data_IF_663899965844
#
_entry.id   IF_663899965844
#
_cell.length_a   1.000
_cell.length_b   1.000
_cell.length_c   1.000
_cell.angle_alpha   90.00
_cell.angle_beta   90.00
_cell.angle_gamma   90.00
#
_symmetry.space_group_name_H-M   'P 1'
#
loop_
_entity.id
_entity.type
_entity.pdbx_description
1 polymer ?
#
# COMPACT_ATOMS: atom_id res chain seq x y z
N UNK A 1 4.00 1.31 24.35
CA UNK A 1 3.01 1.35 24.55
C UNK A 1 2.32 0.02 25.63
N UNK A 2 3.27 -1.62 25.71
CA UNK A 2 2.80 -2.60 26.49
C UNK A 2 3.04 -2.18 27.73
N UNK A 3 4.23 -1.74 27.97
CA UNK A 3 4.57 -1.13 29.51
C UNK A 3 3.30 0.08 29.79
N UNK A 4 3.12 0.56 29.43
CA UNK A 4 2.05 1.92 29.64
C UNK A 4 0.38 1.44 29.69
N UNK A 5 0.13 -0.04 28.79
CA UNK A 5 -0.87 -0.83 29.13
C UNK A 5 -1.45 -1.22 30.53
N UNK A 6 -0.07 -1.56 31.62
CA UNK A 6 -0.14 -2.57 32.41
C UNK A 6 -0.28 -0.96 33.62
N UNK A 7 0.19 -0.23 33.55
CA UNK A 7 0.51 1.23 34.12
C UNK A 7 -0.94 1.88 34.65
N UNK A 8 -1.66 1.88 33.63
CA UNK A 8 -2.73 3.16 33.89
C UNK A 8 -3.93 3.12 33.33
N UNK A 9 -4.90 3.37 33.62
CA UNK A 9 -6.53 3.24 33.31
C UNK A 9 -7.06 3.60 32.49
N UNK A 10 -6.49 5.41 31.77
CA UNK A 10 -6.32 6.20 30.77
C UNK A 10 -5.23 6.27 30.41
N UNK A 11 -4.90 5.94 28.65
CA UNK A 11 -3.74 6.09 28.01
C UNK A 11 -3.78 6.74 26.89
N UNK A 12 -2.92 7.71 26.35
CA UNK A 12 -2.91 8.65 25.45
C UNK A 12 -1.76 9.05 24.57
N UNK A 13 -1.66 8.33 23.93
CA UNK A 13 -0.47 8.31 23.01
C UNK A 13 -0.42 8.71 21.68
N UNK A 14 0.80 9.74 21.22
CA UNK A 14 1.36 10.13 19.95
C UNK A 14 2.17 8.85 19.49
N UNK A 15 1.48 8.30 18.43
CA UNK A 15 2.87 7.86 17.72
C UNK A 15 3.28 7.86 15.94
N UNK A 16 3.98 7.36 15.73
CA UNK A 16 4.57 7.34 13.88
C UNK A 16 3.10 6.45 13.06
N UNK A 17 2.34 7.05 12.10
CA UNK A 17 1.38 6.69 11.54
C UNK A 17 1.61 4.97 11.31
N UNK A 18 2.79 4.65 10.75
CA UNK A 18 3.57 3.48 10.33
C UNK A 18 2.54 2.39 11.08
N UNK A 19 2.13 2.51 12.88
CA UNK A 19 1.89 1.70 13.64
C UNK A 19 0.75 0.78 12.80
N UNK A 20 -0.07 1.90 12.49
CA UNK A 20 -1.29 1.29 12.00
C UNK A 20 -1.58 0.33 10.50
N UNK A 21 -0.15 0.16 9.95
CA UNK A 21 -0.29 -0.26 8.20
C UNK A 21 1.04 -0.60 7.87
N UNK A 22 1.89 -1.09 9.36
CA UNK A 22 3.13 -1.84 9.15
C UNK A 22 3.45 -3.03 9.53
N UNK A 23 3.90 -3.90 8.98
CA UNK A 23 4.17 -5.19 9.80
C UNK A 23 4.80 -5.48 10.97
N UNK A 24 5.79 -4.93 11.58
CA UNK A 24 6.69 -4.36 12.42
C UNK A 24 6.05 -4.48 13.86
N UNK A 25 4.64 -3.80 13.68
CA UNK A 25 3.54 -3.26 14.49
C UNK A 25 2.50 -4.49 14.54
N UNK A 26 2.60 -5.13 14.20
CA UNK A 26 1.17 -6.33 14.40
C UNK A 26 0.95 -6.71 15.70
N UNK A 27 2.27 -7.27 16.48
CA UNK A 27 1.65 -7.45 17.57
C UNK A 27 0.94 -6.35 18.59
N UNK A 28 1.80 -4.95 18.39
CA UNK A 28 0.92 -4.36 18.88
C UNK A 28 -0.41 -3.62 18.55
N UNK A 29 -0.66 -3.97 17.55
CA UNK A 29 -1.99 -3.84 17.27
C UNK A 29 -3.22 -4.62 17.17
N UNK A 30 -2.11 -6.21 17.45
CA UNK A 30 -3.50 -6.93 18.34
C UNK A 30 -3.41 -6.85 19.93
N UNK A 31 -2.63 -6.27 20.69
CA UNK A 31 -2.71 -5.75 22.08
C UNK A 31 -3.67 -4.48 22.00
N UNK A 32 -3.44 -3.39 21.27
CA UNK A 32 -4.76 -2.48 21.23
C UNK A 32 -6.19 -2.45 20.78
N UNK A 33 -6.60 -4.18 20.32
CA UNK A 33 -7.26 -4.23 19.18
C UNK A 33 -8.57 -5.11 20.55
N UNK A 34 -7.40 -5.69 21.53
CA UNK A 34 -8.17 -6.26 22.89
C UNK A 34 -8.33 -5.01 23.98
N UNK A 35 -8.23 -4.11 23.41
CA UNK A 35 -8.39 -3.06 24.73
C UNK A 35 -9.52 -1.63 24.29
N UNK A 36 -10.68 -1.08 24.81
CA UNK A 36 -10.89 -0.03 24.68
C UNK A 36 -10.51 1.09 24.07
N UNK A 37 -10.17 0.84 22.89
CA UNK A 37 -9.98 2.16 21.51
C UNK A 37 -10.71 3.15 21.66
N UNK A 38 -11.34 4.44 22.69
CA UNK A 38 -12.22 5.42 22.17
C UNK A 38 -12.04 6.28 20.71
N UNK A 39 -10.33 6.64 21.01
CA UNK A 39 -10.46 7.35 19.75
C UNK A 39 -8.89 7.40 18.83
N UNK A 40 -9.17 7.69 17.66
CA UNK A 40 -7.94 7.60 17.16
C UNK A 40 -8.11 8.78 16.57
N UNK A 41 -6.72 9.64 16.26
CA UNK A 41 -7.32 11.12 15.38
C UNK A 41 -5.51 11.05 14.67
N UNK A 42 -5.58 11.42 13.19
CA UNK A 42 -4.92 11.62 12.37
C UNK A 42 -4.21 13.01 11.97
N UNK A 43 -2.95 13.43 12.73
CA UNK A 43 -2.69 14.39 12.25
C UNK A 43 -1.91 14.71 10.84
N UNK A 44 -1.56 13.51 10.26
CA UNK A 44 -0.60 13.66 8.85
C UNK A 44 0.48 14.10 9.49
N UNK A 45 1.23 14.98 9.16
CA UNK A 45 2.42 16.02 9.21
C UNK A 45 2.02 16.65 9.72
N UNK A 46 1.36 17.05 10.45
CA UNK A 46 0.82 18.61 11.23
C UNK A 46 1.16 18.53 12.87
N UNK A 47 1.03 17.56 13.10
CA UNK A 47 1.60 17.16 14.80
C UNK A 47 2.65 18.08 15.19
N UNK A 48 3.11 18.13 14.76
CA UNK A 48 4.85 18.62 15.52
C UNK A 48 5.30 19.46 13.93
N UNK A 49 5.54 21.12 14.42
CA UNK A 49 6.69 22.11 13.25
C UNK A 49 7.62 21.43 12.88
N UNK A 50 8.15 21.47 11.91
CA UNK A 50 9.30 21.31 10.73
C UNK A 50 9.36 19.71 11.21
N UNK A 51 8.84 18.78 11.93
CA UNK A 51 9.22 17.67 11.62
C UNK A 51 7.98 16.28 10.40
N UNK A 52 8.45 15.89 9.32
CA UNK A 52 7.67 15.53 8.06
C UNK A 52 7.28 14.06 8.95
N UNK A 53 6.52 13.65 9.83
CA UNK A 53 6.37 12.38 10.11
C UNK A 53 5.21 12.51 10.35
N UNK A 54 4.18 11.36 9.68
CA UNK A 54 2.73 11.32 9.79
C UNK A 54 2.95 10.69 11.00
N UNK A 55 1.70 10.95 11.95
CA UNK A 55 1.39 10.87 13.48
C UNK A 55 0.13 10.64 13.37
N UNK A 56 -0.45 9.63 14.62
CA UNK A 56 -1.34 9.29 14.90
C UNK A 56 -1.68 9.18 16.37
N UNK A 57 -2.76 10.30 17.44
CA UNK A 57 -3.29 9.52 18.35
C UNK A 57 -3.89 8.22 18.70
N UNK A 58 -3.74 8.07 19.95
CA UNK A 58 -4.68 6.65 20.29
C UNK A 58 -5.47 7.63 21.70
N UNK A 59 -6.54 7.42 22.53
CA UNK A 59 -7.24 7.55 23.52
C UNK A 59 -7.73 6.22 24.09
N UNK A 60 -7.39 5.54 24.91
CA UNK A 60 -7.42 4.05 25.41
C UNK A 60 -8.38 4.14 26.87
N UNK A 61 -9.36 3.23 26.91
CA UNK A 61 -9.52 2.74 28.41
C UNK A 61 -8.79 1.35 28.52
N UNK A 62 -7.83 0.82 29.97
CA UNK A 62 -7.45 -0.67 29.75
C UNK A 62 -8.08 -1.05 30.35
N UNK A 63 -8.88 -0.31 31.49
CA UNK A 63 -10.08 -1.64 32.38
C UNK A 63 -11.51 -2.06 32.29
N UNK A 64 -11.78 -1.19 31.16
CA UNK A 64 -13.38 -1.11 31.25
C UNK A 64 -13.58 -2.51 30.36
N UNK A 65 -14.08 -3.11 30.61
CA UNK A 65 -14.61 -4.87 30.53
C UNK A 65 -16.02 -4.35 28.80
N UNK A 66 -16.26 -3.88 29.11
CA UNK A 66 -17.53 -3.38 27.90
C UNK A 66 -16.63 -2.80 26.43
N UNK A 67 -16.28 -3.54 25.76
CA UNK A 67 -16.02 -2.76 24.52
C UNK A 67 -16.91 -1.87 23.67
N UNK A 68 -16.11 -0.74 23.57
CA UNK A 68 -17.07 -0.03 22.99
C UNK A 68 -17.00 -0.36 21.47
N UNK A 69 -18.39 -0.51 20.75
CA UNK A 69 -18.66 -0.90 19.27
C UNK A 69 -17.79 0.50 18.33
N UNK A 70 -18.15 1.58 18.60
CA UNK A 70 -17.41 2.63 17.33
C UNK A 70 -16.27 3.23 18.30
N UNK A 71 -15.47 3.73 17.14
CA UNK A 71 -14.23 4.74 17.31
C UNK A 71 -14.61 5.91 17.25
N UNK A 72 -14.46 6.79 17.87
CA UNK A 72 -14.12 8.40 17.15
C UNK A 72 -13.00 8.22 15.90
N UNK A 73 -12.99 8.83 14.84
CA UNK A 73 -11.95 9.04 14.42
C UNK A 73 -11.93 10.35 13.93
N UNK A 74 -10.77 11.13 13.86
CA UNK A 74 -10.70 12.63 13.07
C UNK A 74 -9.39 12.87 12.95
N UNK A 75 -9.33 13.86 11.87
CA UNK A 75 -8.64 13.50 10.78
C UNK A 75 -8.35 15.21 10.56
N UNK A 76 -6.76 15.27 10.37
CA UNK A 76 -6.49 17.27 10.18
C UNK A 76 -5.53 16.72 8.79
N UNK A 77 -5.92 15.84 7.75
CA UNK A 77 -5.94 15.22 6.56
C UNK A 77 -7.08 15.94 5.72
N UNK A 78 -7.77 15.11 6.30
CA UNK A 78 -9.27 15.75 5.05
C UNK A 78 -10.40 16.23 5.89
N UNK A 79 -9.76 17.03 7.43
CA UNK A 79 -10.44 18.01 7.65
C UNK A 79 -12.04 17.32 7.94
N UNK A 80 -12.46 16.22 8.62
CA UNK A 80 -13.20 15.37 9.63
C UNK A 80 -13.11 14.72 10.80
N UNK A 81 -14.41 14.64 10.74
CA UNK A 81 -14.91 13.62 12.50
C UNK A 81 -15.78 12.74 11.98
N UNK A 82 -15.83 11.79 12.45
CA UNK A 82 -16.72 10.86 12.16
C UNK A 82 -16.46 9.32 13.19
N UNK A 83 -17.43 8.64 13.28
CA UNK A 83 -17.21 7.49 14.10
C UNK A 83 -17.21 6.01 13.31
N UNK A 84 -16.77 5.15 13.32
CA UNK A 84 -16.37 4.00 12.65
C UNK A 84 -16.50 3.22 13.65
N UNK A 85 -17.22 1.56 13.38
CA UNK A 85 -17.55 0.50 14.20
C UNK A 85 -15.60 -0.35 13.89
N UNK A 86 -15.37 -0.56 14.97
CA UNK A 86 -14.52 -1.30 15.26
C UNK A 86 -13.83 -2.67 14.10
N UNK A 87 -15.04 -3.23 14.35
CA UNK A 87 -14.85 -4.47 13.16
C UNK A 87 -14.31 -4.10 11.86
N UNK A 88 -15.27 -2.96 11.31
CA UNK A 88 -14.65 -2.27 9.74
C UNK A 88 -13.23 -1.79 10.08
N UNK A 89 -12.65 -1.16 11.14
CA UNK A 89 -11.39 -0.74 11.14
C UNK A 89 -10.42 -2.04 11.25
N UNK A 90 -10.45 -2.54 12.29
CA UNK A 90 -9.88 -3.84 12.73
C UNK A 90 -10.20 -5.57 12.08
N UNK A 91 -10.74 -5.11 10.24
CA UNK A 91 -11.03 -6.75 9.90
C UNK A 91 -10.03 -7.51 9.50
N UNK A 92 -9.81 -8.51 9.98
CA UNK A 92 -8.75 -9.57 9.30
C UNK A 92 -8.99 -9.78 7.69
N UNK A 93 -9.80 -9.55 7.04
CA UNK A 93 -9.54 -9.24 6.02
C UNK A 93 -8.70 -8.52 5.03
N UNK A 94 -8.19 -7.55 6.02
CA UNK A 94 -7.02 -6.80 5.39
C UNK A 94 -5.65 -6.85 6.05
N UNK A 95 -4.99 -6.43 5.42
CA UNK A 95 -3.53 -6.81 6.22
C UNK A 95 -2.96 -5.63 7.54
N UNK A 96 -3.85 -4.68 7.58
CA UNK A 96 -4.01 -3.63 8.63
C UNK A 96 -5.07 -3.11 8.93
N UNK A 97 -4.76 -1.89 10.18
CA UNK A 97 -6.23 -1.44 10.09
C UNK A 97 -6.46 -0.22 9.29
N UNK A 98 -8.01 -0.05 8.64
CA UNK A 98 -8.36 0.86 7.69
C UNK A 98 -8.89 1.62 8.61
N UNK A 99 -8.40 3.13 9.11
CA UNK A 99 -9.15 3.45 9.83
C UNK A 99 -10.41 4.50 8.62
N UNK A 100 -10.29 4.43 7.81
CA UNK A 100 -11.29 5.62 6.26
C UNK A 100 -11.63 4.43 5.57
N UNK A 101 -11.98 3.28 5.78
CA UNK A 101 -12.53 2.08 5.19
C UNK A 101 -14.54 2.48 5.35
N UNK A 102 -14.72 2.87 4.19
CA UNK A 102 -16.21 3.36 3.21
C UNK A 102 -16.52 2.20 2.69
N UNK A 103 -18.04 2.56 2.53
CA UNK A 103 -18.83 1.90 1.54
C UNK A 103 -18.22 1.77 -0.06
N UNK A 104 -17.65 2.66 -0.20
CA UNK A 104 -17.41 2.96 -1.71
C UNK A 104 -15.94 2.19 -1.99
N UNK A 105 -15.22 1.82 -0.90
CA UNK A 105 -13.68 0.58 -0.54
C UNK A 105 -14.46 -0.39 -0.73
N UNK A 106 -15.35 -0.72 0.39
CA UNK A 106 -16.11 -2.08 -0.04
C UNK A 106 -16.82 -2.22 -1.12
N UNK A 107 -17.14 -1.78 -1.88
CA UNK A 107 -17.51 -1.47 -3.16
C UNK A 107 -16.47 -1.99 -4.10
N UNK A 108 -15.69 -1.19 -4.48
CA UNK A 108 -14.32 -1.66 -5.51
C UNK A 108 -13.69 -2.44 -5.12
N UNK A 109 -13.39 -3.56 -3.56
CA UNK A 109 -13.10 -4.84 -3.11
C UNK A 109 -13.63 -5.75 -3.57
N UNK A 110 -15.26 -5.63 -3.49
CA UNK A 110 -16.03 -6.50 -4.18
C UNK A 110 -16.06 -6.60 -5.63
N UNK A 111 -15.63 -5.94 -6.36
CA UNK A 111 -15.14 -6.16 -8.02
C UNK A 111 -13.58 -6.50 -8.28
N UNK A 112 -12.99 -6.96 -7.06
CA UNK A 112 -11.55 -7.32 -7.64
C UNK A 112 -11.42 -8.89 -6.59
N UNK A 113 -10.66 -9.95 -7.26
CA UNK A 113 -10.10 -10.81 -6.48
C UNK A 113 -8.50 -10.34 -6.24
N UNK A 114 -8.06 -9.73 -4.30
CA UNK A 114 -7.18 -9.12 -4.27
C UNK A 114 -5.85 -10.43 -3.77
N UNK A 115 -5.06 -9.92 -3.38
CA UNK A 115 -3.79 -10.73 -3.01
C UNK A 115 -3.09 -11.65 -3.95
N UNK A 116 -3.45 -11.16 -5.04
CA UNK A 116 -3.15 -12.08 -6.21
C UNK A 116 -1.31 -12.10 -6.09
N UNK A 117 -0.56 -11.35 -5.68
CA UNK A 117 1.01 -10.79 -6.25
C UNK A 117 1.70 -11.32 -5.12
N UNK A 118 3.12 -11.75 -5.64
CA UNK A 118 4.14 -11.35 -4.82
C UNK A 118 4.86 -10.13 -5.03
N UNK A 119 5.59 -9.85 -3.82
CA UNK A 119 6.68 -8.37 -4.28
C UNK A 119 7.85 -8.21 -3.88
N UNK A 120 8.40 -7.84 -4.92
CA UNK A 120 9.74 -7.84 -4.97
C UNK A 120 10.26 -6.46 -4.99
N UNK A 121 11.44 -5.74 -3.80
CA UNK A 121 12.11 -4.30 -4.38
C UNK A 121 13.66 -4.70 -4.39
N UNK A 122 14.10 -3.70 -5.01
CA UNK A 122 15.85 -4.06 -5.56
C UNK A 122 16.40 -3.32 -4.02
N UNK A 123 17.54 -3.85 -3.53
CA UNK A 123 18.12 -2.78 -2.50
C UNK A 123 19.46 -2.84 -2.78
N UNK A 124 19.89 -3.65 -4.11
CA UNK A 124 21.44 -3.69 -4.44
C UNK A 124 21.93 -2.63 -5.43
N UNK A 125 21.27 -2.09 -6.02
CA UNK A 125 21.66 -1.46 -7.48
C UNK A 125 21.27 -0.37 -6.56
N UNK A 126 22.62 0.83 -6.89
CA UNK A 126 22.80 1.88 -6.46
C UNK A 126 23.53 2.42 -7.63
N UNK A 127 23.54 4.08 -8.14
CA UNK A 127 24.03 5.07 -8.27
C UNK A 127 25.62 4.56 -8.80
N UNK A 128 26.13 3.74 -7.93
CA UNK A 128 27.89 3.00 -8.25
C UNK A 128 27.80 1.92 -9.29
N UNK A 129 26.66 1.38 -9.64
CA UNK A 129 26.21 0.29 -10.19
C UNK A 129 26.23 0.81 -11.85
N UNK A 130 25.33 2.08 -11.86
CA UNK A 130 24.70 2.14 -13.56
C UNK A 130 26.10 3.32 -13.93
N UNK A 131 25.34 3.46 -15.44
CA UNK A 131 26.27 3.35 -16.61
C UNK A 131 25.12 4.58 -17.26
N UNK A 132 25.94 5.86 -18.08
CA UNK A 132 24.63 6.19 -19.01
C UNK A 132 24.54 5.31 -20.06
N UNK A 133 25.08 4.12 -20.42
CA UNK A 133 24.88 3.41 -21.46
C UNK A 133 25.35 2.40 -21.15
N UNK A 134 24.43 1.20 -21.71
CA UNK A 134 24.74 -0.33 -21.26
C UNK A 134 23.90 -1.87 -22.13
N UNK A 135 24.18 -2.42 -21.40
CA UNK A 135 23.56 -3.56 -22.02
C UNK A 135 21.84 -4.00 -21.31
N UNK A 136 21.65 -3.28 -20.33
CA UNK A 136 20.61 -3.73 -19.74
C UNK A 136 20.12 -2.52 -18.93
N UNK A 137 18.61 -2.04 -19.52
CA UNK A 137 18.11 -0.66 -18.56
C UNK A 137 17.69 -1.06 -17.56
N UNK A 138 18.13 0.40 -16.40
CA UNK A 138 17.58 0.37 -15.39
C UNK A 138 16.72 1.03 -15.17
N UNK A 139 15.10 0.66 -14.91
CA UNK A 139 14.06 1.72 -14.90
C UNK A 139 13.72 1.78 -13.15
N UNK A 140 13.83 3.40 -13.25
CA UNK A 140 13.55 3.91 -11.81
C UNK A 140 11.90 4.63 -12.12
N UNK A 141 11.56 5.11 -11.01
CA UNK A 141 9.94 5.15 -10.46
C UNK A 141 9.90 6.46 -11.45
N UNK A 142 10.51 7.53 -12.29
CA UNK A 142 9.87 8.63 -12.82
C UNK A 142 10.14 7.86 -14.20
N UNK A 143 10.23 6.47 -14.68
CA UNK A 143 10.57 6.57 -15.92
C UNK A 143 8.72 5.01 -16.16
N UNK A 144 7.99 5.14 -14.65
CA UNK A 144 6.83 4.22 -15.36
C UNK A 144 5.89 5.23 -15.52
N UNK A 145 5.21 4.86 -16.79
CA UNK A 145 3.63 5.72 -16.95
C UNK A 145 2.93 4.50 -16.69
N UNK A 146 1.84 5.12 -17.28
CA UNK A 146 0.51 4.23 -17.29
C UNK A 146 0.36 3.09 -18.94
N UNK A 147 0.58 1.88 -18.56
CA UNK A 147 0.77 0.82 -19.50
C UNK A 147 1.78 0.99 -20.42
N UNK A 148 2.79 2.27 -19.75
CA UNK A 148 4.12 2.67 -20.90
C UNK A 148 5.64 3.13 -19.95
N UNK A 149 6.68 2.87 -20.94
CA UNK A 149 7.67 3.47 -20.29
C UNK A 149 7.86 4.55 -20.75
N UNK A 150 8.87 5.42 -20.10
CA UNK A 150 8.76 7.29 -20.61
C UNK A 150 10.45 7.00 -20.56
N UNK A 151 11.03 7.72 -21.42
CA UNK A 151 12.66 7.48 -21.82
C UNK A 151 12.95 9.02 -21.19
N UNK A 152 13.81 9.86 -20.52
CA UNK A 152 14.30 10.65 -19.84
C UNK A 152 15.52 11.08 -19.85
N UNK A 153 16.03 11.87 -20.67
CA UNK A 153 17.44 12.50 -21.08
C UNK A 153 18.18 12.85 -19.50
N UNK A 154 19.21 12.11 -19.32
CA UNK A 154 20.06 12.42 -18.25
C UNK A 154 19.24 11.77 -17.05
N UNK A 155 18.32 10.74 -17.01
CA UNK A 155 17.70 10.07 -15.46
C UNK A 155 18.25 8.95 -16.48
N UNK A 156 18.03 8.51 -17.01
CA UNK A 156 18.30 7.22 -18.38
C UNK A 156 19.12 7.11 -17.01
N UNK A 157 19.43 5.24 -16.88
CA UNK A 157 20.55 4.97 -16.63
C UNK A 157 20.64 3.35 -17.08
N UNK A 158 21.84 2.56 -17.23
CA UNK A 158 22.08 1.41 -17.81
C UNK A 158 23.09 0.66 -16.29
N UNK A 159 23.12 -0.56 -17.22
CA UNK A 159 24.32 -1.62 -16.37
C UNK A 159 24.57 -2.93 -17.65
N UNK A 160 26.20 -3.00 -16.89
CA UNK A 160 26.31 -4.26 -18.11
C UNK A 160 26.15 -5.34 -17.27
N UNK A 161 26.14 -6.07 -16.22
CA UNK A 161 26.28 -6.90 -15.54
C UNK A 161 25.37 -7.31 -14.13
N UNK A 162 24.80 -8.38 -14.53
CA UNK A 162 23.34 -8.36 -13.92
C UNK A 162 23.15 -9.34 -12.68
N UNK A 163 24.12 -10.58 -12.70
CA UNK A 163 24.30 -12.17 -12.66
C UNK A 163 24.18 -12.11 -10.93
N UNK A 164 24.64 -10.63 -10.22
CA UNK A 164 25.52 -10.46 -8.81
C UNK A 164 24.05 -10.20 -8.17
N UNK A 165 22.91 -9.49 -8.93
CA UNK A 165 21.62 -8.71 -8.52
C UNK A 165 20.58 -9.79 -8.50
N UNK A 166 20.13 -9.66 -7.08
CA UNK A 166 18.73 -10.31 -6.92
C UNK A 166 17.59 -10.23 -8.25
N UNK A 167 17.44 -9.21 -8.32
CA UNK A 167 16.59 -8.86 -9.62
C UNK A 167 16.26 -9.05 -10.85
N UNK A 168 18.19 -9.87 -11.24
CA UNK A 168 18.25 -10.58 -12.44
C UNK A 168 17.67 -11.60 -12.41
N UNK A 169 16.75 -12.05 -12.29
CA UNK A 169 16.04 -13.73 -11.55
C UNK A 169 14.57 -12.82 -12.67
N UNK A 170 14.19 -11.86 -13.07
CA UNK A 170 12.93 -11.21 -12.73
C UNK A 170 13.33 -10.66 -14.50
N UNK A 171 14.53 -10.72 -15.21
CA UNK A 171 14.95 -10.39 -16.51
C UNK A 171 14.30 -11.44 -17.59
N UNK A 172 13.34 -10.53 -18.11
CA UNK A 172 12.52 -11.27 -19.49
C UNK A 172 11.68 -11.79 -18.99
N UNK A 173 11.15 -11.81 -18.08
CA UNK A 173 10.43 -12.78 -17.25
C UNK A 173 9.09 -11.90 -17.90
N UNK A 174 7.99 -13.04 -18.34
CA UNK A 174 6.67 -12.41 -18.74
C UNK A 174 5.80 -11.92 -17.27
N UNK A 175 4.44 -11.19 -17.93
CA UNK A 175 3.84 -11.04 -16.90
C UNK A 175 3.98 -10.54 -15.34
N UNK A 176 5.32 -9.60 -15.60
CA UNK A 176 5.60 -8.89 -14.50
C UNK A 176 5.66 -7.67 -14.40
N UNK A 177 4.80 -7.19 -13.67
CA UNK A 177 3.52 -6.08 -13.22
C UNK A 177 5.08 -4.93 -12.31
N UNK A 178 5.04 -3.58 -13.24
CA UNK A 178 5.60 -2.69 -12.18
C UNK A 178 4.69 -1.28 -12.00
N UNK A 179 5.54 -0.88 -10.83
CA UNK A 179 4.77 0.22 -10.05
C UNK A 179 5.60 1.00 -9.38
N UNK A 180 5.80 2.42 -9.20
CA UNK A 180 6.51 3.37 -8.26
C UNK A 180 6.34 2.81 -7.39
N UNK A 181 7.60 2.75 -6.21
CA UNK A 181 7.40 2.32 -4.91
C UNK A 181 7.06 3.73 -3.99
N UNK A 182 6.95 4.84 -4.62
CA UNK A 182 6.41 5.90 -3.89
C UNK A 182 5.49 6.76 -4.85
N UNK A 183 4.34 6.32 -4.54
CA UNK A 183 3.39 7.20 -5.76
C UNK A 183 2.25 7.90 -4.73
N UNK A 184 1.74 8.53 -5.48
CA UNK A 184 0.59 9.63 -4.65
C UNK A 184 -0.78 8.54 -5.98
N UNK A 185 -0.15 8.49 -6.63
CA UNK A 185 -0.95 8.18 -7.98
C UNK A 185 -0.62 7.21 -8.28
N UNK A 186 -1.44 5.93 -8.14
CA UNK A 186 -0.75 4.16 -8.96
C UNK A 186 -0.61 4.78 -10.34
N UNK A 187 0.25 3.90 -10.46
CA UNK A 187 0.40 3.71 -12.04
C UNK A 187 1.09 2.04 -12.56
N UNK A 188 0.44 1.67 -13.76
CA UNK A 188 1.29 0.43 -13.50
C UNK A 188 1.89 -0.02 -15.55
N UNK A 189 3.03 -0.79 -15.23
CA UNK A 189 3.01 -1.25 -16.74
C UNK A 189 3.91 -2.64 -16.55
N UNK A 190 4.31 -3.26 -17.28
CA UNK A 190 4.86 -4.33 -17.72
C UNK A 190 6.44 -3.98 -17.87
N UNK A 191 7.27 -5.46 -16.95
CA UNK A 191 8.38 -5.26 -17.12
C UNK A 191 8.93 -5.52 -19.01
N UNK A 192 9.80 -4.39 -19.56
CA UNK A 192 10.10 -4.59 -21.00
C UNK A 192 11.10 -5.74 -21.21
N UNK A 193 11.49 -5.75 -22.05
CA UNK A 193 12.69 -6.65 -22.81
C UNK A 193 14.01 -6.14 -22.02
N UNK A 194 15.05 -6.71 -21.72
CA UNK A 194 16.35 -6.03 -21.42
C UNK A 194 16.54 -5.12 -19.85
N UNK A 195 15.59 -4.82 -19.58
CA UNK A 195 15.15 -4.02 -18.50
C UNK A 195 15.24 -4.79 -16.57
N UNK A 196 15.60 -3.68 -15.94
CA UNK A 196 15.52 -4.20 -14.52
C UNK A 196 15.23 -2.95 -13.80
N UNK A 197 14.85 -3.16 -12.62
CA UNK A 197 14.58 -2.19 -11.77
C UNK A 197 15.65 -1.76 -10.78
N UNK A 198 15.47 -0.44 -10.34
CA UNK A 198 15.93 -0.38 -8.70
C UNK A 198 15.21 -0.30 -7.71
N UNK A 199 15.12 0.23 -6.70
CA UNK A 199 14.43 0.29 -4.99
C UNK A 199 13.62 1.30 -5.65
N UNK A 200 13.40 1.97 -6.09
CA UNK A 200 12.54 2.93 -6.07
C UNK A 200 11.24 2.27 -7.40
N UNK A 201 11.41 1.47 -7.61
CA UNK A 201 10.21 0.22 -8.30
C UNK A 201 9.78 -0.74 -7.63
N UNK A 202 8.73 -0.93 -7.50
CA UNK A 202 8.19 -2.40 -6.81
C UNK A 202 7.77 -3.21 -8.67
N UNK A 203 8.36 -4.37 -7.95
CA UNK A 203 8.01 -5.70 -9.05
C UNK A 203 6.68 -6.42 -8.45
N UNK A 204 5.80 -6.40 -9.05
CA UNK A 204 4.66 -7.19 -8.72
C UNK A 204 4.72 -8.62 -9.81
N UNK A 205 4.43 -9.78 -8.77
CA UNK A 205 5.19 -10.78 -9.71
C UNK A 205 3.60 -11.95 -9.51
N UNK A 206 2.40 -11.90 -10.52
CA UNK A 206 1.53 -12.90 -9.88
C UNK A 206 1.28 -14.10 -9.44
N UNK A 207 0.77 -14.45 -8.25
CA UNK A 207 0.26 -15.73 -8.31
C UNK A 207 -0.25 -16.49 -8.90
N UNK A 208 0.28 -17.99 -8.62
CA UNK A 208 -0.80 -19.26 -9.52
C UNK A 208 -1.19 -18.82 -10.96
N UNK A 209 -0.19 -18.26 -11.80
CA UNK A 209 -0.66 -18.51 -12.90
C UNK A 209 -1.19 -17.51 -13.48
N UNK A 210 -1.99 -16.68 -12.33
CA UNK A 210 -2.46 -15.47 -12.75
C UNK A 210 -2.05 -14.42 -14.11
N UNK A 211 -3.21 -14.34 -14.62
CA UNK A 211 -2.64 -12.89 -16.20
C UNK A 211 -3.19 -12.19 -15.69
N UNK A 212 -1.93 -10.94 -15.61
CA UNK A 212 -2.58 -9.52 -15.89
C UNK A 212 -2.28 -9.22 -17.62
N UNK A 213 -3.38 -8.30 -17.54
CA UNK A 213 -3.91 -7.77 -19.06
C UNK A 213 -3.51 -6.01 -18.93
N UNK A 214 -3.54 -5.55 -20.04
CA UNK A 214 -3.49 -4.22 -20.13
C UNK A 214 -4.79 -3.45 -19.73
N UNK A 215 -5.84 -4.19 -20.01
CA UNK A 215 -7.15 -3.78 -18.88
C UNK A 215 -6.82 -3.62 -17.48
N UNK A 216 -5.77 -4.65 -17.00
CA UNK A 216 -5.55 -4.28 -15.48
C UNK A 216 -4.62 -3.14 -15.25
N UNK A 217 -3.91 -3.01 -16.33
CA UNK A 217 -3.06 -2.02 -15.55
C UNK A 217 -3.41 -0.52 -15.73
N UNK A 218 -4.31 -0.71 -16.68
CA UNK A 218 -5.50 0.88 -16.72
C UNK A 218 -6.31 1.08 -16.13
N UNK A 219 -6.53 0.25 -15.21
CA UNK A 219 -7.39 0.08 -13.98
C UNK A 219 -6.92 0.89 -12.90
N UNK A 220 -5.67 0.48 -12.43
CA UNK A 220 -4.63 0.51 -11.41
C UNK A 220 -4.48 1.81 -11.70
N UNK A 221 -4.42 2.76 -12.76
CA UNK A 221 -4.16 4.31 -12.74
C UNK A 221 -5.70 5.22 -13.17
N UNK A 222 -6.83 4.37 -12.60
CA UNK A 222 -8.04 4.96 -12.87
C UNK A 222 -8.25 5.45 -11.82
N UNK A 223 -9.04 6.91 -11.49
CA UNK A 223 -8.83 7.79 -10.58
C UNK A 223 -10.14 6.51 -9.40
N UNK A 224 -10.77 5.74 -9.86
CA UNK A 224 -11.55 4.94 -9.12
C UNK A 224 -10.64 3.61 -8.25
N UNK A 225 -9.90 3.30 -8.89
CA UNK A 225 -8.39 2.47 -8.26
C UNK A 225 -7.64 3.80 -7.26
N UNK A 226 -7.63 4.90 -7.26
CA UNK A 226 -6.54 6.11 -6.92
C UNK A 226 -7.47 6.52 -5.94
N UNK A 227 -8.61 6.58 -5.55
CA UNK A 227 -9.19 6.96 -4.56
C UNK A 227 -9.13 5.58 -3.58
N UNK A 228 -9.63 4.35 -4.06
CA UNK A 228 -9.80 3.42 -3.00
C UNK A 228 -8.27 2.66 -2.53
N UNK A 229 -7.13 3.21 -3.53
CA UNK A 229 -5.89 2.97 -3.41
C UNK A 229 -5.49 3.78 -1.54
N UNK A 230 -6.08 5.13 -1.71
CA UNK A 230 -5.68 6.47 -0.63
C UNK A 230 -6.21 5.71 0.67
N UNK A 231 -7.78 5.09 0.46
CA UNK A 231 -7.83 4.48 1.56
C UNK A 231 -8.11 3.03 2.01
N UNK A 232 -6.90 2.48 1.20
CA UNK A 232 -6.43 1.66 1.48
C UNK A 232 -4.83 2.00 2.30
N UNK A 233 -4.15 3.01 1.65
CA UNK A 233 -3.13 3.30 2.24
C UNK A 233 -3.57 4.07 3.87
N UNK A 234 -4.34 4.38 4.27
CA UNK A 234 -4.76 5.02 5.07
C UNK A 234 -4.60 6.96 4.64
N UNK A 235 -4.95 7.52 3.92
CA UNK A 235 -4.22 8.88 3.27
C UNK A 235 -3.29 9.02 3.94
N UNK A 236 -2.40 8.13 3.60
CA UNK A 236 -0.76 8.59 4.17
C UNK A 236 -0.14 9.24 2.74
N UNK A 237 0.68 10.35 3.57
CA UNK A 237 1.08 11.16 2.30
C UNK A 237 2.67 10.88 2.05
N UNK A 238 3.20 10.52 2.91
CA UNK A 238 4.75 9.84 2.62
C UNK A 238 5.00 8.51 2.69
N UNK A 239 4.15 8.08 3.29
CA UNK A 239 4.45 6.27 3.42
C UNK A 239 3.65 5.54 2.82
N UNK A 240 3.96 5.85 1.30
CA UNK A 240 2.98 4.93 0.17
C UNK A 240 4.03 3.68 -0.49
N UNK A 241 4.94 3.33 0.29
CA UNK A 241 5.74 2.19 -0.36
C UNK A 241 4.99 1.01 -0.37
N UNK A 242 5.15 0.54 -1.80
CA UNK A 242 4.60 -0.62 -1.95
C UNK A 242 5.69 -2.18 -1.24
N UNK A 243 4.78 -2.45 -0.10
CA UNK A 243 5.53 -3.65 0.26
C UNK A 243 4.25 -4.59 0.24
N UNK A 244 4.28 -5.99 0.58
CA UNK A 244 3.74 -7.01 1.27
C UNK A 244 2.46 -7.10 1.37
N UNK A 245 2.54 -6.07 1.98
CA UNK A 245 0.88 -5.72 2.55
C UNK A 245 0.07 -4.79 1.68
N UNK A 246 0.61 -3.82 1.08
CA UNK A 246 -0.12 -2.46 0.15
C UNK A 246 0.19 -3.26 -1.06
N UNK A 247 0.87 -4.36 -1.46
CA UNK A 247 0.86 -4.80 -2.59
C UNK A 247 -0.82 -5.73 -2.80
N UNK A 248 -1.24 -6.36 -1.72
CA UNK A 248 -2.41 -7.28 -1.69
C UNK A 248 -3.49 -6.40 -1.89
N UNK A 249 -3.89 -5.03 -1.85
CA UNK A 249 -4.78 -4.17 -2.21
C UNK A 249 -4.78 -4.08 -3.88
N UNK A 250 -3.80 -4.42 -4.43
CA UNK A 250 -3.71 -4.85 -5.74
C UNK A 250 -4.53 -6.18 -6.32
N UNK A 251 -5.59 -6.14 -7.31
CA UNK A 251 -6.52 -7.25 -7.51
C UNK A 251 -6.88 -7.23 -9.00
N UNK A 252 -7.05 -8.39 -9.35
CA UNK A 252 -7.61 -8.71 -10.38
C UNK A 252 -9.27 -8.27 -10.91
N UNK A 253 -10.00 -7.28 -11.70
CA UNK A 253 -11.42 -7.45 -11.38
C UNK A 253 -12.26 -8.12 -12.03
N UNK A 254 -12.81 -9.14 -11.19
CA UNK A 254 -13.83 -10.42 -11.33
C UNK A 254 -14.76 -10.00 -12.31
N UNK A 255 -14.39 -10.81 -13.20
CA UNK A 255 -15.61 -10.74 -14.51
C UNK A 255 -16.88 -11.27 -14.10
N UNK A 256 -18.07 -10.85 -13.45
CA UNK A 256 -18.80 -11.08 -13.16
C UNK A 256 -19.73 -11.87 -14.83
N UNK A 257 -20.15 -13.02 -14.66
CA UNK A 257 -21.03 -13.51 -16.03
C UNK A 257 -22.14 -13.46 -15.42
N UNK A 258 -22.79 -12.42 -16.22
CA UNK A 258 -24.29 -11.89 -16.47
C UNK A 258 -24.78 -13.39 -17.11
N UNK A 259 -25.09 -14.03 -15.98
CA UNK A 259 -26.21 -15.45 -16.45
C UNK A 259 -27.30 -14.49 -17.20
N UNK A 260 -28.06 -14.48 -17.79
CA UNK A 260 -29.02 -13.83 -18.20
C UNK A 260 -29.69 -14.83 -18.42
N UNK A 261 -30.37 -15.77 -17.20
CA UNK A 261 -31.50 -16.45 -17.55
C UNK A 261 -32.89 -15.82 -18.44
N UNK A 262 -32.66 -16.72 -19.63
CA UNK A 262 -33.82 -16.25 -20.40
C UNK A 262 -34.79 -17.29 -19.65
N UNK A 263 -35.90 -16.83 -19.23
CA UNK A 263 -36.77 -17.91 -18.83
C UNK A 263 -38.01 -17.43 -20.15
N UNK A 264 -38.31 -18.99 -20.85
CA UNK A 264 -38.53 -19.57 -22.04
C UNK A 264 -40.04 -19.39 -21.21
#
# INVERSE_FOLDING_TARGET
IEKAINLAKYISLIVPKSLINTPEFNKTREILENKNLHSITDYGEKAFKGVKIETVSFLLDTYKKEKFEQIKIESYITNTLFYQNKDYIFSKKFPYWLIYRNEFFDMVVQKMQLDIFETFRDRQITKKHTLNSGKFRVLKSRNIENNGIKNIEDYDCFINEIDSFVVSKYLNEKNIVLIPNLTYYPRATFLPKNSIVDGSVAILKPKNGIEITKKHLDYYSSDEFTEYYKIARNRGTRSLNIDNNSAKFFGILIEKEIKYKYHK
#
